data_IF_932422314871
#
_entry.id   IF_932422314871
#
_cell.length_a   1.000
_cell.length_b   1.000
_cell.length_c   1.000
_cell.angle_alpha   90.00
_cell.angle_beta   90.00
_cell.angle_gamma   90.00
#
_symmetry.space_group_name_H-M   'P 1'
#
loop_
_entity.id
_entity.type
_entity.pdbx_description
1 polymer ?
#
# COMPACT_ATOMS: atom_id res chain seq x y z
N UNK A 1 38.82 22.70 -12.51
CA UNK A 1 38.30 22.14 -11.78
C UNK A 1 36.99 20.99 -12.50
N UNK A 2 37.20 19.57 -12.86
CA UNK A 2 36.44 19.08 -13.20
C UNK A 2 35.27 19.04 -12.55
N UNK A 3 33.72 19.47 -13.65
CA UNK A 3 32.71 19.90 -13.14
C UNK A 3 32.43 18.33 -13.03
N UNK A 4 31.28 17.77 -11.63
CA UNK A 4 30.72 16.31 -11.71
C UNK A 4 28.58 16.54 -12.26
N UNK A 5 28.55 16.42 -12.61
CA UNK A 5 27.03 16.04 -13.36
C UNK A 5 26.64 14.72 -13.33
N UNK A 6 25.23 14.67 -12.41
CA UNK A 6 24.61 13.67 -12.41
C UNK A 6 23.39 13.27 -13.56
N UNK A 7 23.62 12.17 -14.28
CA UNK A 7 23.14 12.08 -15.61
C UNK A 7 21.83 10.63 -15.10
N UNK A 8 20.71 10.72 -14.94
CA UNK A 8 19.51 9.37 -15.02
C UNK A 8 19.49 9.34 -16.50
N UNK A 9 19.95 7.91 -16.36
CA UNK A 9 19.79 7.46 -17.84
C UNK A 9 18.47 5.97 -17.47
N UNK A 10 17.45 5.58 -17.53
CA UNK A 10 16.75 4.90 -17.63
C UNK A 10 17.50 3.62 -17.87
N UNK A 11 17.54 2.69 -17.12
CA UNK A 11 18.16 1.35 -17.56
C UNK A 11 17.13 0.20 -17.93
N UNK A 12 17.05 0.18 -19.26
CA UNK A 12 16.30 -0.96 -19.60
C UNK A 12 17.51 -1.99 -20.20
N UNK A 13 17.67 -2.74 -19.36
CA UNK A 13 18.08 -4.01 -19.07
C UNK A 13 19.55 -4.25 -17.71
N UNK A 14 19.16 -4.95 -16.99
CA UNK A 14 20.20 -5.80 -16.26
C UNK A 14 21.21 -5.34 -16.41
N UNK A 15 22.01 -5.26 -15.06
CA UNK A 15 23.32 -5.63 -14.44
C UNK A 15 23.66 -5.09 -13.28
N UNK A 16 23.30 -5.21 -12.24
CA UNK A 16 24.68 -5.36 -11.12
C UNK A 16 25.30 -4.15 -10.53
N UNK A 17 24.63 -3.42 -9.84
CA UNK A 17 25.30 -2.39 -9.54
C UNK A 17 24.90 -0.88 -10.27
N UNK A 18 24.20 -0.81 -10.28
CA UNK A 18 23.73 0.47 -10.47
C UNK A 18 22.83 1.28 -9.93
N UNK A 19 23.00 2.37 -9.70
CA UNK A 19 22.11 3.22 -8.59
C UNK A 19 20.81 4.07 -9.60
N UNK A 20 19.51 3.68 -9.49
CA UNK A 20 18.37 3.65 -10.76
C UNK A 20 18.04 5.18 -10.36
N UNK A 21 17.90 5.69 -9.55
CA UNK A 21 17.03 7.34 -9.12
C UNK A 21 18.17 8.04 -8.35
N UNK A 22 17.80 9.56 -8.71
CA UNK A 22 18.01 10.65 -7.63
C UNK A 22 16.29 10.88 -7.23
N UNK A 23 15.58 10.78 -5.78
CA UNK A 23 14.26 10.86 -5.90
C UNK A 23 14.52 12.03 -4.74
N UNK A 24 14.63 13.76 -5.26
CA UNK A 24 14.44 14.87 -4.29
C UNK A 24 14.23 15.34 -5.12
N UNK A 25 12.97 16.25 -5.47
CA UNK A 25 12.59 18.03 -5.48
C UNK A 25 13.92 19.05 -5.48
N UNK A 26 14.93 18.70 -6.32
CA UNK A 26 15.83 19.69 -6.00
C UNK A 26 15.51 21.57 -6.19
N UNK A 27 16.26 22.13 -5.73
CA UNK A 27 16.36 23.45 -5.92
C UNK A 27 15.97 23.80 -7.85
N UNK A 28 15.40 24.72 -8.39
CA UNK A 28 15.48 25.37 -9.49
C UNK A 28 16.70 25.38 -10.18
N UNK A 29 17.52 26.02 -9.36
CA UNK A 29 19.38 26.32 -9.76
C UNK A 29 20.05 24.75 -9.86
N UNK A 30 19.58 24.06 -9.37
CA UNK A 30 20.52 22.93 -9.14
C UNK A 30 20.13 22.04 -10.44
N UNK A 31 18.89 22.51 -11.03
CA UNK A 31 18.58 21.27 -12.44
C UNK A 31 19.38 22.30 -13.65
N UNK A 32 19.92 21.32 -14.30
CA UNK A 32 20.53 21.64 -15.55
C UNK A 32 20.12 20.53 -16.44
N UNK A 33 20.34 20.85 -18.00
CA UNK A 33 19.90 20.05 -18.80
C UNK A 33 20.27 18.39 -18.61
N UNK A 34 19.03 17.36 -18.46
CA UNK A 34 19.93 16.21 -18.31
C UNK A 34 20.16 15.77 -17.48
N UNK A 35 20.19 16.68 -16.11
CA UNK A 35 20.24 16.11 -14.70
C UNK A 35 20.06 17.23 -13.55
N UNK A 36 20.90 17.08 -12.44
CA UNK A 36 21.26 17.94 -11.15
C UNK A 36 22.34 18.29 -11.10
N UNK A 37 22.96 19.45 -10.60
CA UNK A 37 24.09 20.24 -10.24
C UNK A 37 24.66 19.40 -8.95
N UNK A 38 25.44 18.99 -8.92
CA UNK A 38 26.12 18.93 -7.36
C UNK A 38 27.71 18.89 -7.15
N UNK A 39 28.49 19.48 -6.17
CA UNK A 39 29.60 19.59 -5.89
C UNK A 39 30.03 18.14 -4.98
N UNK A 40 29.02 17.47 -4.47
CA UNK A 40 29.34 16.17 -4.07
C UNK A 40 29.70 15.05 -4.73
N UNK A 41 31.10 14.28 -4.23
CA UNK A 41 31.66 13.05 -4.38
C UNK A 41 30.29 11.53 -4.74
N UNK A 42 30.34 11.39 -5.89
CA UNK A 42 29.17 10.15 -5.75
C UNK A 42 29.94 9.04 -4.71
N UNK A 43 28.81 8.41 -3.69
CA UNK A 43 29.06 7.47 -3.21
C UNK A 43 29.35 6.05 -3.87
N UNK A 44 29.98 5.78 -3.60
CA UNK A 44 30.64 4.34 -3.97
C UNK A 44 30.01 2.98 -3.09
N UNK A 45 29.34 2.43 -3.97
CA UNK A 45 28.82 1.07 -3.17
C UNK A 45 30.03 -0.50 -3.78
N UNK A 46 30.74 -1.10 -2.36
CA UNK A 46 31.55 -2.31 -2.80
C UNK A 46 30.94 -3.27 -3.37
N UNK A 47 29.55 -3.60 -2.40
CA UNK A 47 28.71 -4.79 -2.41
C UNK A 47 27.63 -4.50 -1.74
N UNK A 48 26.06 -5.09 -2.76
CA UNK A 48 24.89 -4.59 -2.21
C UNK A 48 24.97 -6.12 -1.60
N UNK A 49 24.18 -6.24 -0.15
CA UNK A 49 23.27 -7.54 0.05
C UNK A 49 22.17 -7.51 -0.93
N UNK A 50 21.92 -9.08 -1.15
CA UNK A 50 20.76 -9.60 -2.08
C UNK A 50 19.52 -8.78 -2.34
N UNK A 51 18.52 -8.62 -1.11
CA UNK A 51 17.69 -7.75 -0.70
C UNK A 51 17.43 -6.44 -0.51
N UNK A 52 18.71 -5.64 -0.81
CA UNK A 52 18.84 -4.01 -0.22
C UNK A 52 18.82 -3.66 -1.91
N UNK A 53 17.85 -2.23 -1.81
CA UNK A 53 18.52 -1.20 -3.07
C UNK A 53 18.84 -0.13 -2.09
N UNK A 54 19.69 0.47 -3.23
CA UNK A 54 20.46 1.60 -2.94
C UNK A 54 19.66 2.34 -3.76
N UNK A 55 19.28 3.76 -3.22
CA UNK A 55 18.32 4.51 -4.00
C UNK A 55 19.68 5.74 -3.74
N UNK A 56 20.19 6.56 -4.45
CA UNK A 56 21.15 7.72 -4.41
C UNK A 56 20.24 8.57 -4.22
N UNK A 57 20.54 9.81 -3.05
CA UNK A 57 19.91 10.82 -2.85
C UNK A 57 20.33 11.72 -2.77
N UNK A 58 19.81 12.79 -2.82
CA UNK A 58 20.26 14.58 -2.67
C UNK A 58 20.34 15.15 -1.80
N UNK A 59 20.89 15.57 -0.27
CA UNK A 59 20.53 16.25 0.49
C UNK A 59 20.53 18.18 0.08
N UNK A 60 19.29 18.24 0.02
CA UNK A 60 19.23 19.73 -0.32
C UNK A 60 19.78 20.85 0.65
N UNK A 61 20.01 20.80 1.79
CA UNK A 61 20.47 21.60 2.59
C UNK A 61 22.04 22.11 2.71
N UNK A 62 22.58 20.55 1.95
CA UNK A 62 24.03 20.63 1.74
C UNK A 62 24.85 20.42 0.75
N UNK A 63 23.76 20.50 0.30
CA UNK A 63 24.03 20.11 -1.57
C UNK A 63 24.49 18.21 -1.40
N UNK A 64 25.09 17.58 -0.67
CA UNK A 64 25.48 16.52 -0.72
C UNK A 64 24.51 15.02 -1.46
N UNK A 65 25.71 14.28 -1.75
CA UNK A 65 24.95 13.18 -2.30
C UNK A 65 25.07 11.76 -1.17
N UNK A 66 23.79 11.24 -0.71
CA UNK A 66 24.18 9.84 0.11
C UNK A 66 23.41 8.87 -0.93
N UNK A 67 23.42 7.51 -0.21
CA UNK A 67 22.75 6.03 -0.64
C UNK A 67 21.63 5.67 0.58
N UNK A 68 20.29 6.41 -0.18
CA UNK A 68 19.53 5.42 1.07
C UNK A 68 19.57 4.08 0.53
N UNK A 69 19.04 3.34 1.82
CA UNK A 69 18.91 1.71 1.51
C UNK A 69 17.93 1.01 1.83
N UNK A 70 17.28 0.49 0.99
CA UNK A 70 15.66 -0.20 1.37
C UNK A 70 15.56 -1.47 1.07
N UNK A 71 14.95 -2.07 1.75
CA UNK A 71 15.03 -3.54 1.88
C UNK A 71 14.63 -3.70 0.25
N UNK A 72 14.51 -4.32 -0.32
CA UNK A 72 13.58 -4.45 -1.80
C UNK A 72 12.54 -5.84 -1.40
N UNK A 73 11.29 -5.13 -1.62
CA UNK A 73 9.99 -5.79 -1.61
C UNK A 73 10.49 -7.54 -2.84
N UNK A 74 10.28 -7.96 -2.19
CA UNK A 74 10.56 -9.50 -2.70
C UNK A 74 9.24 -9.90 -3.06
N UNK A 75 8.73 -10.65 -4.47
CA UNK A 75 7.74 -10.92 -5.11
C UNK A 75 7.57 -11.98 -4.18
N UNK A 76 8.20 -12.83 -2.98
CA UNK A 76 7.75 -13.83 -2.31
C UNK A 76 7.10 -13.32 -0.98
N UNK A 77 7.71 -11.96 -0.33
CA UNK A 77 6.92 -11.18 0.70
C UNK A 77 5.89 -10.57 0.51
N UNK A 78 6.17 -10.06 -1.18
CA UNK A 78 4.33 -9.34 -1.37
C UNK A 78 2.93 -10.51 -1.25
N UNK A 79 3.48 -11.77 -2.05
CA UNK A 79 2.54 -12.97 -2.27
C UNK A 79 2.53 -13.90 -0.68
N UNK A 80 3.22 -13.50 0.43
CA UNK A 80 3.08 -14.12 1.67
C UNK A 80 1.59 -12.85 2.19
N UNK A 81 2.38 -11.75 1.84
CA UNK A 81 1.32 -10.82 2.91
C UNK A 81 -0.01 -10.64 2.19
N UNK A 82 -0.36 -10.80 0.90
CA UNK A 82 -1.33 -10.63 -0.28
C UNK A 82 -2.01 -12.39 0.52
N UNK A 83 -1.32 -13.36 0.38
CA UNK A 83 -2.31 -14.57 1.07
C UNK A 83 -2.83 -14.45 2.29
N UNK A 84 -1.93 -13.95 3.21
CA UNK A 84 -2.34 -13.61 4.50
C UNK A 84 -3.81 -12.54 4.64
N UNK A 85 -3.53 -11.77 4.27
CA UNK A 85 -4.86 -10.48 4.18
C UNK A 85 -5.68 -11.23 3.37
N UNK A 86 -5.99 -12.33 2.36
CA UNK A 86 -7.06 -13.28 1.77
C UNK A 86 -7.47 -13.89 2.26
N UNK A 87 -6.75 -14.74 3.41
CA UNK A 87 -7.34 -15.34 4.11
C UNK A 87 -7.95 -14.96 5.96
N UNK A 88 -7.88 -13.62 5.82
CA UNK A 88 -8.69 -12.95 6.71
C UNK A 88 -9.81 -12.43 6.09
N UNK A 89 -9.74 -11.72 4.82
CA UNK A 89 -10.76 -11.45 3.89
C UNK A 89 -11.94 -12.76 3.90
N UNK A 90 -11.41 -14.07 3.52
CA UNK A 90 -12.40 -15.26 3.00
C UNK A 90 -12.66 -15.33 4.71
N UNK A 91 -12.38 -15.29 6.08
CA UNK A 91 -12.77 -15.49 7.26
C UNK A 91 -13.97 -14.55 7.65
N UNK A 92 -13.21 -13.36 7.99
CA UNK A 92 -14.01 -12.35 7.73
C UNK A 92 -15.30 -12.13 6.48
N UNK A 93 -15.82 -12.67 5.81
CA UNK A 93 -16.57 -12.88 4.64
C UNK A 93 -17.47 -14.03 5.31
N UNK A 94 -17.27 -15.27 5.92
CA UNK A 94 -17.95 -16.43 6.86
C UNK A 94 -18.25 -15.63 7.64
N UNK A 95 -17.39 -14.94 8.60
CA UNK A 95 -18.43 -14.55 10.03
C UNK A 95 -19.74 -13.49 9.24
N UNK A 96 -19.75 -13.01 8.90
CA UNK A 96 -20.54 -11.75 8.13
C UNK A 96 -21.46 -12.57 7.48
N UNK A 97 -21.50 -13.72 7.04
CA UNK A 97 -22.46 -14.98 6.26
C UNK A 97 -23.35 -15.63 8.07
N UNK A 98 -22.46 -15.98 8.58
CA UNK A 98 -23.08 -16.48 9.57
C UNK A 98 -24.13 -15.54 10.73
N UNK A 99 -23.83 -14.19 10.59
CA UNK A 99 -24.15 -13.37 11.45
C UNK A 99 -25.40 -12.53 10.50
N UNK A 100 -25.16 -12.53 9.23
CA UNK A 100 -26.66 -12.32 8.20
C UNK A 100 -27.47 -13.40 8.27
N UNK A 101 -27.22 -14.88 8.21
CA UNK A 101 -28.01 -16.06 8.71
C UNK A 101 -28.81 -15.78 9.91
N UNK A 102 -27.90 -15.49 11.12
CA UNK A 102 -29.14 -15.24 12.16
C UNK A 102 -29.58 -14.09 12.72
N UNK A 103 -29.00 -13.09 12.06
CA UNK A 103 -30.67 -11.86 11.68
C UNK A 103 -31.42 -12.14 10.82
N UNK A 104 -31.19 -13.21 9.94
CA UNK A 104 -32.73 -13.63 9.04
C UNK A 104 -33.20 -14.26 9.54
N UNK A 105 -32.81 -14.85 10.95
CA UNK A 105 -33.70 -16.07 11.50
C UNK A 105 -34.39 -14.86 12.20
N UNK A 106 -33.95 -14.05 13.10
CA UNK A 106 -34.66 -12.94 14.03
C UNK A 106 -35.73 -12.56 13.52
N UNK A 107 -35.12 -11.52 12.19
CA UNK A 107 -36.32 -11.13 11.24
C UNK A 107 -37.41 -12.05 11.16
N UNK A 108 -37.30 -13.15 11.00
CA UNK A 108 -38.69 -13.89 10.74
C UNK A 108 -39.67 -14.28 11.46
N UNK A 109 -39.03 -14.62 12.65
CA UNK A 109 -39.72 -14.71 14.38
C UNK A 109 -40.26 -13.47 14.97
N UNK A 110 -39.64 -12.03 14.21
CA UNK A 110 -40.63 -10.66 14.82
C UNK A 110 -41.63 -10.57 13.58
N UNK A 111 -41.56 -11.24 12.60
CA UNK A 111 -42.90 -10.91 11.45
C UNK A 111 -43.80 -12.22 11.62
N UNK A 112 -43.68 -12.76 12.10
CA UNK A 112 -44.57 -13.75 12.30
C UNK A 112 -45.19 -13.45 14.12
N UNK A 113 -43.99 -12.91 15.02
CA UNK A 113 -44.83 -12.23 16.15
C UNK A 113 -45.85 -11.01 15.63
N UNK A 114 -45.50 -10.11 14.75
CA UNK A 114 -45.94 -9.24 14.23
C UNK A 114 -47.41 -9.44 13.46
N UNK A 115 -47.45 -10.59 12.87
CA UNK A 115 -48.26 -11.13 12.04
C UNK A 115 -49.89 -11.50 13.09
N UNK A 116 -49.18 -12.39 14.66
CA UNK A 116 -50.00 -13.21 15.02
C UNK A 116 -50.53 -11.69 15.98
N UNK A 117 -50.07 -10.36 16.35
CA UNK A 117 -50.51 -9.43 16.93
C UNK A 117 -51.60 -8.63 16.28
N UNK A 118 -51.00 -8.56 14.65
CA UNK A 118 -52.22 -8.33 13.79
C UNK A 118 -53.27 -8.71 14.00
N UNK A 119 -53.53 -9.92 14.03
CA UNK A 119 -54.43 -11.18 14.09
C UNK A 119 -55.37 -11.25 15.17
N UNK A 120 -54.62 -10.74 16.77
CA UNK A 120 -55.62 -10.64 17.61
C UNK A 120 -55.92 -9.52 17.77
N UNK A 121 -55.45 -8.01 17.63
CA UNK A 121 -55.73 -6.89 17.49
C UNK A 121 -57.38 -6.82 16.64
N UNK A 122 -57.12 -7.37 15.42
CA UNK A 122 -58.47 -7.80 14.57
C UNK A 122 -59.42 -8.30 14.75
N UNK A 123 -58.91 -9.26 16.34
CA UNK A 123 -59.69 -9.98 16.45
C UNK A 123 -60.39 -9.29 17.89
N UNK A 124 -60.09 -8.76 18.65
CA UNK A 124 -60.52 -7.97 19.53
C UNK A 124 -61.42 -7.30 18.84
N UNK A 125 -61.26 -6.31 17.73
CA UNK A 125 -61.78 -5.12 17.30
C UNK A 125 -63.05 -5.47 16.67
N UNK A 126 -62.97 -6.83 16.14
CA UNK A 126 -63.93 -7.47 15.22
C UNK A 126 -65.04 -8.20 16.32
N UNK A 127 -64.67 -8.29 17.30
CA UNK A 127 -65.35 -8.93 18.51
C UNK A 127 -65.86 -7.87 19.62
N UNK A 128 -65.77 -6.67 19.51
CA UNK A 128 -65.93 -5.50 20.29
C UNK A 128 -67.81 -4.75 19.26
N UNK A 129 -68.38 -6.12 19.04
CA UNK A 129 -70.12 -5.41 18.08
C UNK A 129 -71.28 -6.21 19.08
#
# INVERSE_FOLDING_TARGET
>A
MTKKYVIYKEVTGSSSGVVSNVIHNPYPEQYVPNGVFTESAIPVVEMLPLNINANLMINLEDNTLYLDYQEAVTVEKEVLDLKTENAALYEAMGNLLIESAADKATIMGLEETMGNLLLEVAALKGGAA
#
